data_IF_008305317752
#
_entry.id   IF_008305317752
#
_cell.length_a   1.000
_cell.length_b   1.000
_cell.length_c   1.000
_cell.angle_alpha   90.00
_cell.angle_beta   90.00
_cell.angle_gamma   90.00
#
_symmetry.space_group_name_H-M   'P 1'
#
loop_
_entity.id
_entity.type
_entity.pdbx_description
1 polymer ?
#
# COMPACT_ATOMS: atom_id res chain seq x y z
N UNK A 1 -12.71 -6.14 -13.70
CA UNK A 1 -12.04 -6.09 -12.74
C UNK A 1 -13.78 -5.80 -11.74
N UNK A 2 -13.59 -5.68 -10.90
CA UNK A 2 -15.36 -5.41 -10.11
C UNK A 2 -14.72 -4.46 -9.59
N UNK A 3 -15.98 -3.39 -9.82
CA UNK A 3 -15.90 -2.01 -9.30
C UNK A 3 -16.55 -1.69 -7.79
N UNK A 4 -16.19 -0.64 -7.46
CA UNK A 4 -17.43 -0.70 -5.63
C UNK A 4 -18.30 0.49 -5.79
N UNK A 5 -19.59 0.05 -5.71
CA UNK A 5 -20.32 0.69 -5.68
C UNK A 5 -21.26 0.99 -3.87
N UNK A 6 -20.79 2.69 -3.87
CA UNK A 6 -21.30 2.79 -2.82
C UNK A 6 -22.93 2.37 -2.42
N UNK A 7 -22.98 1.73 -1.06
CA UNK A 7 -24.63 1.48 -1.13
C UNK A 7 -24.88 -0.07 -1.67
N UNK A 8 -24.32 -0.85 -2.62
CA UNK A 8 -24.64 -1.32 -3.44
C UNK A 8 -24.01 -2.70 -2.93
N UNK A 9 -22.24 -2.24 -3.29
CA UNK A 9 -21.50 -3.28 -2.78
C UNK A 9 -21.64 -4.31 -1.45
N UNK A 10 -21.49 -5.51 -1.98
CA UNK A 10 -21.91 -6.75 -0.60
C UNK A 10 -20.70 -7.08 -0.08
N UNK A 11 -20.08 -7.29 1.34
CA UNK A 11 -18.80 -7.54 2.01
C UNK A 11 -18.64 -9.19 1.53
N UNK A 12 -17.82 -9.76 1.03
CA UNK A 12 -17.68 -11.00 0.51
C UNK A 12 -17.50 -12.16 1.94
N UNK A 13 -17.44 -11.66 3.43
CA UNK A 13 -17.77 -12.72 4.56
C UNK A 13 -18.70 -12.92 5.04
N UNK A 14 -19.26 -11.20 5.23
CA UNK A 14 -20.82 -10.86 6.08
C UNK A 14 -21.82 -11.21 4.79
N UNK A 15 -21.58 -10.76 3.97
CA UNK A 15 -23.13 -10.75 2.89
C UNK A 15 -23.76 -9.59 3.55
N UNK A 16 -23.26 -8.53 4.24
CA UNK A 16 -24.14 -6.97 4.48
C UNK A 16 -23.40 -5.77 3.59
N UNK A 17 -23.76 -4.97 2.94
CA UNK A 17 -23.46 -4.00 2.50
C UNK A 17 -22.51 -2.98 2.92
N UNK A 18 -21.42 -2.63 2.33
CA UNK A 18 -20.49 -1.45 2.56
C UNK A 18 -20.94 -0.26 1.88
N UNK A 19 -21.28 0.60 3.55
CA UNK A 19 -22.26 2.13 2.78
C UNK A 19 -20.98 2.47 2.42
N UNK A 20 -19.59 2.65 2.55
CA UNK A 20 -18.72 3.71 2.33
C UNK A 20 -17.48 2.88 1.82
N UNK A 21 -17.02 3.92 0.97
CA UNK A 21 -15.61 3.56 0.27
C UNK A 21 -14.70 3.03 1.25
N UNK A 22 -14.47 3.90 2.17
CA UNK A 22 -12.88 4.01 3.34
C UNK A 22 -13.70 2.63 3.85
N UNK A 23 -14.71 2.22 4.16
CA UNK A 23 -14.97 0.89 4.71
C UNK A 23 -14.70 -0.13 3.98
N UNK A 24 -14.30 -0.11 2.43
CA UNK A 24 -14.24 -1.31 1.79
C UNK A 24 -12.64 -1.06 1.49
N UNK A 25 -12.49 -2.58 1.52
CA UNK A 25 -11.15 -3.53 1.05
C UNK A 25 -11.30 -4.29 -0.20
N UNK A 26 -10.59 -4.44 -1.11
CA UNK A 26 -10.09 -4.76 -2.30
C UNK A 26 -9.47 -6.67 -2.02
N UNK A 27 -9.96 -7.38 -1.84
CA UNK A 27 -9.36 -8.90 -1.81
C UNK A 27 -8.19 -9.03 -2.84
N UNK A 28 -7.00 -9.39 -2.73
CA UNK A 28 -6.21 -9.73 -3.38
C UNK A 28 -6.79 -10.63 -4.04
N UNK A 29 -5.76 -11.46 -5.40
CA UNK A 29 -5.90 -12.72 -6.37
C UNK A 29 -4.95 -13.67 -5.52
N UNK A 30 -5.22 -14.77 -5.20
CA UNK A 30 -4.73 -15.78 -4.58
C UNK A 30 -4.97 -17.33 -5.67
N UNK A 31 -3.94 -17.96 -5.86
CA UNK A 31 -4.00 -18.78 -7.27
C UNK A 31 -5.16 -20.26 -6.61
N UNK A 32 -6.14 -20.85 -7.25
CA UNK A 32 -7.09 -21.54 -6.37
C UNK A 32 -6.58 -23.09 -6.38
N UNK A 33 -5.05 -23.62 -6.58
CA UNK A 33 -4.04 -24.58 -6.23
C UNK A 33 -4.24 -24.09 -4.97
N UNK A 34 -3.63 -22.78 -4.14
CA UNK A 34 -3.35 -22.92 -2.72
C UNK A 34 -4.47 -22.93 -1.79
N UNK A 35 -6.13 -22.55 -2.32
CA UNK A 35 -7.34 -22.73 -1.60
C UNK A 35 -8.04 -21.97 -2.61
N UNK A 36 -8.63 -23.61 -3.05
CA UNK A 36 -10.05 -23.35 -4.23
C UNK A 36 -10.94 -22.95 -3.36
N UNK A 37 -11.23 -22.69 -1.87
CA UNK A 37 -12.50 -21.85 -1.73
C UNK A 37 -12.15 -20.43 -1.28
N UNK A 38 -10.60 -20.37 -0.92
CA UNK A 38 -10.53 -18.78 -0.59
C UNK A 38 -10.13 -18.14 -2.06
N UNK A 39 -9.60 -18.80 -2.84
CA UNK A 39 -9.68 -18.40 -4.40
C UNK A 39 -10.75 -17.30 -5.07
N UNK A 40 -11.75 -18.58 -4.33
CA UNK A 40 -13.72 -18.08 -5.18
C UNK A 40 -13.60 -16.50 -4.47
N UNK A 41 -13.14 -16.21 -3.47
CA UNK A 41 -13.08 -14.93 -2.58
C UNK A 41 -12.27 -13.59 -3.47
N UNK A 42 -11.11 -14.38 -4.36
CA UNK A 42 -10.14 -13.51 -4.86
C UNK A 42 -11.00 -12.22 -5.51
N UNK A 43 -10.17 -10.77 -5.23
CA UNK A 43 -10.83 -9.66 -5.90
C UNK A 43 -12.10 -9.19 -5.68
N UNK A 44 -13.16 -10.19 -4.36
CA UNK A 44 -14.36 -9.45 -4.02
C UNK A 44 -14.01 -7.85 -3.14
N UNK A 45 -15.13 -7.64 -2.85
CA UNK A 45 -14.75 -6.32 -1.96
C UNK A 45 -15.03 -7.27 -0.42
N UNK A 46 -14.98 -6.96 0.66
CA UNK A 46 -14.85 -6.98 2.15
C UNK A 46 -14.99 -5.30 2.84
N UNK A 47 -15.85 -4.94 4.12
CA UNK A 47 -15.76 -4.47 5.31
C UNK A 47 -13.94 -4.71 5.63
N UNK A 48 -13.21 -3.90 5.61
CA UNK A 48 -11.97 -3.73 6.85
C UNK A 48 -12.24 -4.10 8.06
N UNK A 49 -13.31 -3.98 8.40
CA UNK A 49 -13.23 -4.72 10.24
C UNK A 49 -14.01 -6.31 9.85
N UNK A 50 -14.21 -6.32 8.77
CA UNK A 50 -14.72 -7.79 8.86
C UNK A 50 -12.86 -8.35 7.70
N UNK A 51 -12.31 -8.10 7.68
CA UNK A 51 -11.59 -8.79 6.94
C UNK A 51 -10.50 -8.38 8.34
N UNK A 52 -10.18 -7.78 9.29
CA UNK A 52 -9.41 -8.02 10.48
C UNK A 52 -9.48 -9.18 11.05
N UNK A 53 -11.00 -9.23 11.87
CA UNK A 53 -11.37 -10.03 12.52
C UNK A 53 -11.16 -11.48 11.63
N UNK A 54 -11.10 -11.83 10.20
CA UNK A 54 -11.63 -13.29 9.79
C UNK A 54 -10.69 -13.96 9.79
N UNK A 55 -10.82 -15.25 10.63
CA UNK A 55 -9.81 -16.48 10.64
C UNK A 55 -8.97 -16.68 10.08
N UNK A 56 -9.72 -16.27 8.55
CA UNK A 56 -8.70 -17.23 7.64
C UNK A 56 -8.07 -15.75 6.63
N UNK A 57 -7.85 -14.61 7.16
CA UNK A 57 -7.06 -13.38 6.87
C UNK A 57 -5.74 -13.90 6.50
N UNK A 58 -4.56 -14.29 7.34
CA UNK A 58 -3.53 -14.72 7.81
C UNK A 58 -3.27 -15.45 6.11
N UNK A 59 -3.80 -16.48 6.55
CA UNK A 59 -3.72 -17.62 5.26
C UNK A 59 -3.61 -16.68 4.07
N UNK A 60 -4.93 -16.02 3.65
CA UNK A 60 -5.36 -15.68 2.39
C UNK A 60 -4.60 -14.66 2.35
N UNK A 61 -3.89 -13.76 3.26
CA UNK A 61 -2.65 -12.67 2.90
C UNK A 61 -1.22 -13.13 2.47
N UNK A 62 -1.37 -14.08 3.20
CA UNK A 62 0.01 -15.02 2.80
C UNK A 62 0.29 -15.48 1.36
N UNK A 63 -0.71 -16.24 1.35
CA UNK A 63 -0.98 -16.68 -0.20
C UNK A 63 -1.12 -16.05 -1.07
N UNK A 64 -1.47 -14.76 -1.26
CA UNK A 64 -1.74 -13.42 -2.02
C UNK A 64 -0.46 -13.07 -2.14
N UNK A 65 0.60 -12.85 -0.99
CA UNK A 65 1.73 -12.62 -1.11
C UNK A 65 3.03 -13.38 -1.63
N UNK A 66 2.95 -14.59 -1.44
CA UNK A 66 3.79 -15.22 -1.81
C UNK A 66 3.66 -15.43 -3.64
N UNK A 67 2.54 -15.35 -4.25
CA UNK A 67 2.25 -15.42 -5.74
C UNK A 67 2.86 -13.82 -5.84
N UNK A 68 2.59 -12.87 -5.30
CA UNK A 68 2.66 -11.74 -5.90
C UNK A 68 4.16 -11.40 -6.35
N UNK A 69 5.27 -11.99 -4.96
CA UNK A 69 6.78 -12.41 -4.83
C UNK A 69 7.05 -13.53 -6.46
N UNK A 70 6.53 -14.40 -6.59
CA UNK A 70 6.48 -15.17 -7.48
C UNK A 70 6.57 -14.80 -9.18
N UNK A 71 5.50 -14.13 -9.47
CA UNK A 71 5.22 -13.40 -10.48
C UNK A 71 5.93 -12.23 -11.12
N UNK A 72 6.68 -11.63 -9.64
CA UNK A 72 7.57 -10.22 -10.07
C UNK A 72 9.21 -11.53 -10.18
N UNK A 73 8.94 -12.47 -9.94
CA UNK A 73 10.50 -12.57 -9.71
C UNK A 73 10.51 -13.22 -11.53
N UNK A 74 9.78 -13.77 -12.05
CA UNK A 74 9.69 -13.97 -13.27
C UNK A 74 9.17 -12.63 -14.52
N UNK A 75 8.87 -11.78 -14.16
CA UNK A 75 8.18 -10.47 -14.58
C UNK A 75 9.75 -9.76 -14.94
N UNK A 76 10.60 -9.25 -15.47
CA UNK A 76 11.44 -8.15 -15.96
C UNK A 76 11.27 -6.95 -15.79
N UNK A 77 10.09 -6.90 -15.70
CA UNK A 77 9.35 -5.25 -16.02
C UNK A 77 9.40 -4.51 -14.28
N UNK A 78 9.31 -5.79 -13.33
CA UNK A 78 8.34 -5.44 -12.28
C UNK A 78 10.14 -5.76 -11.46
N UNK A 79 10.58 -5.17 -10.92
CA UNK A 79 11.69 -4.94 -10.38
C UNK A 79 11.20 -4.60 -8.98
N UNK A 80 11.11 -5.78 -7.56
CA UNK A 80 10.61 -5.80 -6.56
C UNK A 80 12.45 -5.29 -6.14
N UNK A 81 11.85 -4.21 -4.85
CA UNK A 81 13.00 -3.30 -4.12
C UNK A 81 12.83 -3.66 -2.66
N UNK A 82 11.81 -3.78 -2.29
CA UNK A 82 11.88 -4.43 -0.72
C UNK A 82 10.59 -5.70 -0.55
N UNK A 83 10.17 -6.46 -0.09
CA UNK A 83 9.57 -7.68 -0.09
C UNK A 83 9.64 -8.28 1.68
N UNK A 84 8.48 -7.83 3.15
CA UNK A 84 8.75 -8.39 3.60
C UNK A 84 7.29 -8.27 4.43
N UNK A 85 6.67 -9.48 5.53
CA UNK A 85 5.94 -9.44 5.88
C UNK A 85 4.29 -8.53 5.37
N UNK A 86 4.22 -9.57 4.21
CA UNK A 86 3.21 -9.32 3.42
C UNK A 86 2.76 -7.80 2.87
N UNK A 87 4.60 -6.88 2.97
CA UNK A 87 4.46 -6.10 1.95
C UNK A 87 5.26 -5.79 1.21
N UNK A 88 5.02 -5.44 -0.09
CA UNK A 88 6.01 -5.72 -1.44
C UNK A 88 6.39 -4.25 -2.02
N UNK A 89 7.11 -3.58 -2.07
CA UNK A 89 7.41 -2.28 -3.09
C UNK A 89 8.30 -3.41 -4.32
N UNK A 90 7.45 -2.15 -5.47
CA UNK A 90 8.51 -2.69 -6.91
C UNK A 90 7.93 -1.39 -7.74
N UNK A 91 9.14 -1.39 -8.51
CA UNK A 91 9.11 -0.24 -9.39
C UNK A 91 8.33 -0.47 -10.51
N UNK A 92 7.33 0.54 -11.21
CA UNK A 92 6.13 0.33 -12.54
C UNK A 92 6.71 1.53 -13.22
N UNK A 93 7.28 0.58 -14.06
CA UNK A 93 7.97 1.34 -15.46
C UNK A 93 7.09 2.61 -15.94
N UNK A 94 6.07 1.98 -16.39
CA UNK A 94 5.00 2.52 -17.18
C UNK A 94 4.06 3.65 -16.23
N UNK A 95 4.40 4.05 -14.99
CA UNK A 95 3.52 4.84 -14.57
C UNK A 95 4.88 5.91 -13.34
N UNK A 96 6.09 5.87 -13.96
CA UNK A 96 7.07 6.05 -13.59
C UNK A 96 7.09 6.45 -11.59
N UNK A 97 6.79 5.14 -11.20
CA UNK A 97 5.79 4.94 -9.90
C UNK A 97 6.55 3.81 -8.90
N UNK A 98 7.12 3.77 -7.96
CA UNK A 98 7.02 2.73 -6.79
C UNK A 98 5.35 2.59 -6.13
N UNK A 99 4.96 1.35 -6.85
CA UNK A 99 3.79 0.58 -6.21
C UNK A 99 4.30 -0.16 -4.78
N UNK A 100 3.39 0.14 -3.52
CA UNK A 100 3.16 -0.45 -2.02
C UNK A 100 2.09 -1.21 -2.40
N UNK A 101 2.23 -2.57 -1.79
CA UNK A 101 1.13 -3.24 -1.69
C UNK A 101 1.28 -3.67 -0.39
N UNK A 102 0.21 -3.81 0.48
CA UNK A 102 0.02 -4.29 1.34
C UNK A 102 -1.23 -5.51 1.69
N UNK A 103 -0.50 -6.76 1.40
CA UNK A 103 -1.92 -7.95 1.60
C UNK A 103 -2.37 -8.18 2.83
N UNK A 104 -1.71 -7.40 4.12
CA UNK A 104 -2.42 -7.67 5.25
C UNK A 104 -3.47 -6.38 5.75
N UNK A 105 -2.75 -5.00 5.13
CA UNK A 105 -3.80 -4.02 5.49
C UNK A 105 -4.94 -3.91 4.34
N UNK A 106 -4.47 -4.55 3.12
CA UNK A 106 -5.38 -4.63 1.73
C UNK A 106 -5.33 -3.01 1.45
N UNK A 107 -4.42 -2.59 1.06
CA UNK A 107 -4.34 -1.04 0.22
C UNK A 107 -2.53 -1.61 -0.71
N UNK A 108 -3.26 -0.42 -1.87
CA UNK A 108 -2.22 -0.58 -2.51
C UNK A 108 -2.10 1.00 -2.75
N UNK A 109 -0.72 1.44 -2.83
CA UNK A 109 -0.32 2.99 -3.01
C UNK A 109 0.58 3.10 -4.00
N UNK A 110 -0.08 4.34 -5.27
CA UNK A 110 0.93 4.53 -6.29
C UNK A 110 1.84 5.48 -5.63
N UNK A 111 3.32 5.97 -5.07
CA UNK A 111 4.24 6.60 -4.92
C UNK A 111 4.77 7.14 -6.65
N UNK A 112 4.40 8.32 -7.36
CA UNK A 112 5.46 8.89 -7.99
C UNK A 112 7.00 9.19 -7.85
N UNK A 113 7.91 8.75 -8.90
CA UNK A 113 9.53 8.56 -8.39
C UNK A 113 9.54 10.13 -7.76
N UNK A 114 9.36 10.93 -7.83
CA UNK A 114 9.60 12.06 -7.70
C UNK A 114 9.15 12.63 -6.26
N UNK A 115 8.24 11.83 -5.28
CA UNK A 115 7.58 12.65 -4.38
C UNK A 115 8.15 10.91 -3.47
N UNK A 116 8.79 9.53 -3.74
CA UNK A 116 9.15 9.08 -3.08
C UNK A 116 9.87 9.43 -1.86
N UNK A 117 11.29 10.10 -2.36
CA UNK A 117 12.00 10.31 -1.06
C UNK A 117 11.16 11.04 -0.16
N UNK A 118 10.46 12.25 -0.19
CA UNK A 118 9.57 13.17 0.46
C UNK A 118 8.65 12.03 1.08
N UNK A 119 8.33 11.19 0.43
CA UNK A 119 6.58 10.59 1.32
C UNK A 119 7.39 9.24 2.58
N UNK A 120 8.85 9.16 2.25
CA UNK A 120 9.83 8.07 2.38
C UNK A 120 10.14 8.87 4.13
N UNK A 121 10.81 10.24 3.72
CA UNK A 121 11.41 10.46 5.07
C UNK A 121 9.86 10.96 5.93
N UNK A 122 8.38 11.52 5.82
CA UNK A 122 7.18 11.86 6.06
C UNK A 122 7.35 10.85 7.15
N UNK A 123 6.86 9.59 6.25
CA UNK A 123 6.38 8.18 7.31
C UNK A 123 8.12 7.76 7.67
N UNK A 124 9.57 7.78 7.97
CA UNK A 124 10.08 7.32 8.52
C UNK A 124 10.25 8.27 9.74
N UNK A 125 10.10 9.44 9.70
CA UNK A 125 10.18 10.80 10.80
C UNK A 125 8.58 10.41 11.72
N UNK A 126 7.64 10.11 11.20
CA UNK A 126 6.40 9.63 11.96
C UNK A 126 6.92 8.69 12.84
N UNK A 127 7.12 7.13 12.11
CA UNK A 127 7.50 6.20 13.30
C UNK A 127 8.67 6.04 13.81
N UNK A 128 9.46 6.59 13.44
CA UNK A 128 10.78 6.97 14.70
C UNK A 128 10.63 8.09 15.56
N UNK A 129 10.68 9.33 15.34
CA UNK A 129 10.83 10.66 15.77
C UNK A 129 9.39 10.50 17.17
N UNK A 130 8.45 9.66 16.48
CA UNK A 130 6.78 9.62 17.37
C UNK A 130 6.48 10.93 16.71
N UNK A 131 6.33 11.83 15.94
CA UNK A 131 5.66 13.33 15.06
C UNK A 131 4.80 12.67 14.52
N UNK A 132 3.60 12.17 15.22
CA UNK A 132 2.15 11.63 14.71
C UNK A 132 1.20 12.53 14.32
N UNK A 133 1.20 13.68 14.57
CA UNK A 133 0.51 15.12 13.85
C UNK A 133 0.53 15.42 12.94
N UNK A 134 1.47 14.85 11.25
CA UNK A 134 1.43 15.10 10.23
C UNK A 134 0.64 14.97 9.54
N UNK A 135 0.41 16.92 8.92
CA UNK A 135 -0.46 16.42 7.87
C UNK A 135 0.54 17.14 6.08
N UNK A 136 0.39 16.27 5.42
CA UNK A 136 1.44 16.44 3.88
C UNK A 136 0.70 16.47 2.91
N UNK A 137 1.03 17.33 1.99
CA UNK A 137 0.47 17.50 0.80
C UNK A 137 1.40 15.74 -0.11
N UNK A 138 1.00 15.04 -1.01
CA UNK A 138 1.60 14.76 -2.29
C UNK A 138 0.64 14.69 -3.65
N UNK A 139 1.15 15.35 -4.39
CA UNK A 139 0.18 15.52 -5.64
C UNK A 139 -0.93 16.75 -5.17
N UNK A 140 -2.51 15.99 -5.66
CA UNK A 140 -3.72 16.47 -4.80
C UNK A 140 -4.14 16.05 -3.77
N UNK A 141 -3.32 14.69 -3.05
CA UNK A 141 -3.74 13.91 -2.01
C UNK A 141 -3.23 15.13 -0.44
N UNK A 142 -3.96 15.08 0.19
CA UNK A 142 -3.68 15.21 1.67
C UNK A 142 -3.65 14.05 2.83
N UNK A 143 -2.34 13.88 2.86
CA UNK A 143 -1.88 13.03 3.59
C UNK A 143 -2.16 13.29 5.39
N UNK A 144 -2.43 12.36 6.06
CA UNK A 144 -2.70 12.70 7.59
C UNK A 144 -2.71 11.49 8.15
N UNK A 145 -0.77 11.59 8.93
CA UNK A 145 -0.85 10.40 10.04
C UNK A 145 -1.14 11.12 11.06
N UNK A 146 -1.85 9.84 11.94
CA UNK A 146 -2.03 9.99 13.35
C UNK A 146 -1.96 8.66 14.34
N UNK A 147 -1.86 8.83 15.35
CA UNK A 147 -1.07 7.98 16.62
C UNK A 147 -2.61 7.31 16.99
N UNK A 148 -3.40 6.32 16.98
CA UNK A 148 -4.40 5.72 18.10
C UNK A 148 -4.34 5.71 19.55
N UNK A 149 -5.43 5.27 20.10
CA UNK A 149 -5.10 5.04 21.59
C UNK A 149 -4.36 3.71 21.97
N UNK A 150 -3.95 2.61 20.97
CA UNK A 150 -3.34 1.22 21.27
C UNK A 150 -1.90 1.45 20.10
N UNK A 151 -1.49 2.72 20.20
CA UNK A 151 -0.11 2.86 19.67
C UNK A 151 -0.21 2.94 17.88
N UNK A 152 -1.26 2.39 17.58
CA UNK A 152 -0.91 2.12 15.77
C UNK A 152 -0.89 3.60 15.13
N UNK A 153 -0.62 3.12 13.44
CA UNK A 153 -0.68 4.40 12.99
C UNK A 153 -1.60 4.06 12.14
N UNK A 154 -2.55 5.35 11.77
CA UNK A 154 -3.82 5.48 11.16
C UNK A 154 -3.12 6.81 10.16
N UNK A 155 -3.42 6.06 8.37
CA UNK A 155 -3.23 7.05 7.56
C UNK A 155 -4.37 7.15 7.02
N UNK A 156 -4.80 8.37 6.40
CA UNK A 156 -6.32 8.84 6.10
C UNK A 156 -5.71 9.45 4.64
N UNK A 157 -6.28 9.47 3.70
CA UNK A 157 -5.65 9.91 2.18
C UNK A 157 -7.00 10.50 2.31
N UNK A 158 -6.88 11.77 1.26
CA UNK A 158 -8.22 13.10 1.04
C UNK A 158 -7.46 13.38 -0.82
N UNK A 159 -8.77 13.66 -1.33
CA UNK A 159 -8.86 14.01 -2.61
C UNK A 159 -9.19 15.13 -2.36
N UNK A 160 -9.40 16.85 -2.13
CA UNK A 160 -9.61 17.59 -1.93
C UNK A 160 -10.82 17.39 -0.19
N UNK A 161 -11.95 17.38 -0.65
CA UNK A 161 -12.74 17.17 0.50
C UNK A 161 -13.05 15.94 1.07
N UNK A 162 -12.97 15.02 -0.15
CA UNK A 162 -13.13 13.79 -0.09
C UNK A 162 -12.81 12.85 0.12
N UNK A 163 -12.72 11.80 1.50
CA UNK A 163 -11.72 10.73 1.99
C UNK A 163 -11.88 9.60 1.09
N UNK A 164 -10.57 9.44 0.06
CA UNK A 164 -10.01 8.51 -0.89
C UNK A 164 -9.83 7.23 -0.37
N UNK A 165 -9.15 7.02 0.94
CA UNK A 165 -9.27 6.02 1.53
C UNK A 165 -8.17 6.16 3.31
N UNK A 166 -8.29 5.13 3.80
CA UNK A 166 -8.22 5.09 5.47
C UNK A 166 -7.51 3.37 5.88
N UNK A 167 -6.41 3.52 6.38
CA UNK A 167 -5.85 2.46 6.73
C UNK A 167 -4.62 2.32 8.55
N UNK A 168 -4.85 1.12 8.51
CA UNK A 168 -4.38 1.64 9.80
C UNK A 168 -3.20 0.49 10.29
N UNK A 169 -1.64 0.61 10.29
CA UNK A 169 -0.54 -0.01 10.88
C UNK A 169 -0.68 -0.26 12.28
N UNK A 170 -0.72 -1.53 12.66
CA UNK A 170 -0.23 -2.12 13.58
C UNK A 170 1.44 -1.73 14.09
N UNK A 171 1.89 -1.74 15.17
CA UNK A 171 2.66 -1.69 16.26
C UNK A 171 4.28 -2.69 15.75
N UNK A 172 3.45 -3.70 15.53
CA UNK A 172 4.39 -4.85 15.48
C UNK A 172 4.79 -4.82 14.50
N UNK A 173 4.39 -3.78 12.90
CA UNK A 173 4.56 -4.09 11.84
C UNK A 173 5.08 -2.73 11.30
N UNK A 174 5.54 -2.06 12.76
CA UNK A 174 6.03 -0.79 12.22
C UNK A 174 7.67 -0.71 11.64
N UNK A 175 8.36 -1.53 12.62
CA UNK A 175 9.83 -1.87 11.42
C UNK A 175 9.65 -2.11 10.09
N UNK A 176 8.61 -3.09 9.59
CA UNK A 176 8.73 -3.54 8.54
C UNK A 176 8.58 -2.57 7.43
N UNK A 177 7.54 -1.40 7.99
CA UNK A 177 7.00 -0.22 7.16
C UNK A 177 8.23 1.13 6.91
N UNK A 178 9.31 1.00 7.72
CA UNK A 178 10.17 1.58 8.22
C UNK A 178 11.22 1.32 7.58
N UNK A 179 11.57 -0.06 7.01
CA UNK A 179 12.46 -0.58 6.63
C UNK A 179 12.37 -0.39 4.71
N UNK A 180 10.99 -0.85 4.87
CA UNK A 180 10.52 -0.03 3.19
C UNK A 180 10.79 0.73 2.68
N UNK A 181 10.51 1.75 3.76
CA UNK A 181 10.62 3.72 3.32
C UNK A 181 12.25 3.55 3.02
N UNK A 182 12.99 2.85 4.08
CA UNK A 182 14.49 3.03 3.91
C UNK A 182 14.88 2.85 2.82
N UNK A 183 14.42 1.92 2.54
CA UNK A 183 15.09 1.23 0.91
C UNK A 183 14.87 2.41 -0.45
N UNK A 184 13.36 2.90 -0.57
CA UNK A 184 12.84 4.24 -1.23
C UNK A 184 13.91 5.03 -1.31
N UNK A 185 14.21 5.65 -0.24
CA UNK A 185 14.89 6.65 0.18
C UNK A 185 16.14 6.30 -0.37
N UNK A 186 17.08 5.32 -0.28
CA UNK A 186 18.37 5.18 -0.72
C UNK A 186 17.97 5.42 -2.05
N UNK A 187 17.06 4.03 -2.83
CA UNK A 187 16.87 4.21 -3.95
C UNK A 187 16.77 5.54 -4.72
N UNK A 188 15.93 6.53 -4.27
CA UNK A 188 15.34 7.83 -4.94
C UNK A 188 16.76 8.66 -5.10
N UNK A 189 17.41 8.64 -3.94
CA UNK A 189 18.67 9.56 -4.14
C UNK A 189 19.90 8.84 -4.97
N UNK A 190 19.95 7.57 -5.42
CA UNK A 190 20.45 7.10 -6.88
C UNK A 190 19.78 7.72 -7.48
N UNK A 191 18.65 7.89 -7.62
CA UNK A 191 17.84 8.11 -8.94
C UNK A 191 18.29 9.91 -9.82
N UNK A 192 17.96 10.33 -8.99
CA UNK A 192 18.01 11.88 -8.61
C UNK A 192 19.60 12.52 -9.30
N UNK A 193 20.53 11.52 -8.93
CA UNK A 193 21.45 11.93 -9.09
C UNK A 193 21.85 11.25 -10.44
N UNK A 194 21.04 10.54 -11.45
CA UNK A 194 21.39 10.17 -12.63
C UNK A 194 20.97 10.86 -14.28
N UNK A 195 20.18 12.23 -13.33
CA UNK A 195 20.16 13.13 -14.33
C UNK A 195 20.94 13.59 -14.98
N UNK A 196 21.07 13.20 -16.25
CA UNK A 196 22.23 13.65 -16.96
C UNK A 196 22.38 15.17 -16.83
N UNK A 197 24.02 15.84 -16.33
CA UNK A 197 23.81 16.96 -16.61
C UNK A 197 23.97 17.39 -17.74
N UNK A 198 23.15 18.11 -18.54
CA UNK A 198 22.71 19.14 -19.56
C UNK A 198 24.15 19.81 -19.97
N UNK A 199 25.67 19.29 -20.65
CA UNK A 199 26.55 19.82 -20.43
C UNK A 199 26.60 20.89 -21.33
N UNK A 200 25.99 22.13 -20.83
CA UNK A 200 26.50 23.47 -21.71
C UNK A 200 27.51 23.82 -22.30
N UNK A 201 28.18 23.28 -22.67
CA UNK A 201 29.42 23.58 -23.84
C UNK A 201 28.88 24.02 -24.80
N UNK A 202 28.52 25.35 -25.14
CA UNK A 202 29.50 26.03 -25.15
C UNK A 202 30.25 26.04 -26.29
N UNK A 203 29.35 26.85 -27.90
CA UNK A 203 29.97 27.90 -28.60
C UNK A 203 28.82 28.19 -29.78
#
# INVERSE_FOLDING_TARGET
MPFFIQNVTKCAICDQVIDNRYDAAQLPYIHPKVSSSLAQLARRFVHRSCWREWKDANLFSTAAFNLAKEVNSHESALKIEFASDGLIVFWVAAMNSYRWQDFKLLVTIDIPVSEAFRMGNHIVSAFLEKDFHRTFLMGDYIWKIRRDDSENIEFTIKEGEQLADKFIVATDRHSCWVNAMKEIIAKGTQKVGEIPTVSTSGY
#
